data_IF_218244467155
#
_entry.id   IF_218244467155
#
_cell.length_a   1.000
_cell.length_b   1.000
_cell.length_c   1.000
_cell.angle_alpha   90.00
_cell.angle_beta   90.00
_cell.angle_gamma   90.00
#
_symmetry.space_group_name_H-M   'P 1'
#
loop_
_entity.id
_entity.type
_entity.pdbx_description
1 polymer ?
#
# COMPACT_ATOMS: atom_id res chain seq x y z
N UNK A 1 -15.54 -10.43 17.39
CA UNK A 1 -15.26 -10.30 16.36
C UNK A 1 -14.87 -8.50 15.90
N UNK A 2 -13.66 -8.42 15.55
CA UNK A 2 -12.85 -7.22 15.37
C UNK A 2 -12.71 -7.02 13.86
N UNK A 3 -12.73 -6.00 13.44
CA UNK A 3 -12.67 -5.50 11.79
C UNK A 3 -11.75 -4.19 11.85
N UNK A 4 -10.67 -4.09 11.18
CA UNK A 4 -9.31 -3.53 10.69
C UNK A 4 -9.67 -2.92 9.39
N UNK A 5 -9.64 -1.85 8.80
CA UNK A 5 -8.90 -1.01 7.72
C UNK A 5 -7.62 -1.70 7.68
N UNK A 6 -7.42 -2.26 6.36
CA UNK A 6 -5.52 -1.96 5.69
C UNK A 6 -5.64 -0.82 4.39
N UNK A 7 -5.26 0.34 4.83
CA UNK A 7 -5.73 1.27 3.97
C UNK A 7 -4.69 1.50 2.72
N UNK A 8 -5.15 1.79 1.62
CA UNK A 8 -4.19 1.77 0.32
C UNK A 8 -3.85 2.80 0.64
N UNK A 9 -1.73 2.59 0.45
CA UNK A 9 -0.75 3.47 0.39
C UNK A 9 -0.43 4.34 -0.88
N UNK A 10 -0.36 5.62 -0.80
CA UNK A 10 -0.35 6.14 -2.38
C UNK A 10 0.91 6.93 -1.71
N UNK A 11 1.94 7.12 -2.84
CA UNK A 11 3.24 8.16 -3.05
C UNK A 11 2.53 9.13 -3.93
N UNK A 12 2.69 10.24 -3.18
CA UNK A 12 2.00 11.86 -3.53
C UNK A 12 3.13 12.09 -4.77
N UNK A 13 4.85 11.91 -4.04
CA UNK A 13 5.70 11.96 -5.04
C UNK A 13 7.09 10.83 -4.58
N UNK A 14 7.50 10.39 -5.11
CA UNK A 14 8.48 9.37 -5.53
C UNK A 14 9.99 9.90 -6.44
N UNK A 15 11.28 10.11 -5.30
CA UNK A 15 12.17 10.43 -5.95
C UNK A 15 13.41 9.45 -5.75
N UNK A 16 14.31 9.58 -6.77
CA UNK A 16 15.28 8.60 -6.83
C UNK A 16 16.04 9.40 -6.52
N UNK A 17 17.10 9.16 -5.00
CA UNK A 17 18.18 9.92 -5.11
C UNK A 17 19.36 9.68 -4.96
N UNK A 18 19.86 8.39 -5.03
CA UNK A 18 20.86 7.35 -5.26
C UNK A 18 20.84 5.52 -5.44
N UNK A 19 22.02 5.38 -5.02
CA UNK A 19 21.87 3.29 -5.02
C UNK A 19 22.84 3.36 -3.72
N UNK A 20 22.79 2.73 -2.96
CA UNK A 20 24.08 1.99 -1.89
C UNK A 20 24.75 1.26 -2.41
N UNK A 21 26.12 0.79 -1.74
CA UNK A 21 26.94 -0.78 -2.28
C UNK A 21 26.28 -1.81 -2.27
N UNK A 22 25.42 -2.07 -2.21
CA UNK A 22 24.43 -2.71 -1.59
C UNK A 22 23.75 -3.20 -2.87
N UNK A 23 23.32 -2.08 -3.96
CA UNK A 23 22.22 -1.70 -4.84
C UNK A 23 20.61 -1.36 -4.31
N UNK A 24 20.27 -0.96 -3.31
CA UNK A 24 19.49 -0.44 -2.65
C UNK A 24 19.33 0.80 -3.27
N UNK A 25 18.28 1.36 -3.48
CA UNK A 25 17.97 2.64 -4.16
C UNK A 25 17.45 3.53 -2.84
N UNK A 26 18.19 4.45 -2.51
CA UNK A 26 17.55 5.70 -1.93
C UNK A 26 16.27 6.36 -2.18
N UNK A 27 15.50 7.28 -1.28
CA UNK A 27 14.25 7.53 -2.27
C UNK A 27 14.08 8.58 -1.28
N UNK A 28 13.61 9.59 -1.64
CA UNK A 28 12.44 10.53 -1.29
C UNK A 28 10.79 10.51 -1.39
N UNK A 29 10.35 10.70 -0.36
CA UNK A 29 8.44 10.18 -1.07
C UNK A 29 7.67 10.86 0.25
N UNK A 30 6.76 10.85 -0.38
CA UNK A 30 5.48 11.67 0.88
C UNK A 30 4.20 10.30 0.28
N UNK A 31 4.08 9.53 1.29
CA UNK A 31 3.29 8.78 1.72
C UNK A 31 2.08 9.17 2.70
N UNK A 32 0.64 8.70 1.90
CA UNK A 32 -0.46 8.98 2.64
C UNK A 32 -1.04 7.57 2.44
N UNK A 33 -2.41 7.50 3.10
CA UNK A 33 -3.21 6.29 3.22
C UNK A 33 -4.67 7.03 3.19
N UNK A 34 -5.65 6.19 2.10
CA UNK A 34 -6.58 6.43 1.96
C UNK A 34 -8.27 5.39 2.83
N UNK A 35 -9.08 6.12 3.06
CA UNK A 35 -10.25 5.41 3.34
C UNK A 35 -10.38 4.21 2.75
N UNK A 36 -10.25 4.06 1.56
CA UNK A 36 -10.28 2.83 1.12
C UNK A 36 -9.07 1.29 0.88
N UNK A 37 -9.36 0.20 1.72
CA UNK A 37 -8.45 -0.68 1.67
C UNK A 37 -8.88 -1.83 2.00
N UNK A 38 -8.14 -2.98 2.06
CA UNK A 38 -8.33 -4.39 2.44
C UNK A 38 -8.97 -4.10 3.94
N UNK A 39 -9.76 -5.39 4.27
CA UNK A 39 -10.27 -5.30 5.43
C UNK A 39 -10.33 -6.68 5.87
N UNK A 40 -9.21 -6.44 7.27
CA UNK A 40 -9.53 -7.93 7.95
C UNK A 40 -10.38 -7.71 9.30
N UNK A 41 -10.98 -9.12 9.66
CA UNK A 41 -11.81 -9.44 10.53
C UNK A 41 -11.43 -10.48 11.01
N UNK A 42 -10.92 -10.12 12.99
CA UNK A 42 -10.60 -11.33 13.44
C UNK A 42 -11.73 -11.76 14.44
N UNK A 43 -11.42 -13.20 14.71
CA UNK A 43 -12.55 -14.38 15.94
C UNK A 43 -11.86 -15.05 16.19
N UNK A 44 -11.56 -15.27 18.03
CA UNK A 44 -11.09 -16.38 18.60
C UNK A 44 -10.97 -17.51 17.78
N UNK A 45 -10.61 -18.45 17.85
CA UNK A 45 -10.79 -19.96 17.52
C UNK A 45 -9.57 -20.76 17.93
N UNK A 46 -9.35 -22.11 17.65
CA UNK A 46 -8.51 -22.78 18.62
C UNK A 46 -7.09 -23.16 17.91
N UNK A 47 -7.28 -22.89 16.45
CA UNK A 47 -5.91 -22.66 15.62
C UNK A 47 -6.36 -21.73 15.02
N UNK A 48 -5.06 -20.94 14.24
CA UNK A 48 -5.20 -19.85 13.18
C UNK A 48 -5.61 -20.59 11.45
N UNK A 49 -6.27 -19.11 11.02
CA UNK A 49 -7.28 -19.94 9.84
C UNK A 49 -6.85 -18.38 9.05
N UNK A 50 -6.78 -19.02 7.97
CA UNK A 50 -6.80 -17.51 7.10
C UNK A 50 -7.61 -17.74 5.80
N UNK A 51 -8.68 -16.55 5.71
CA UNK A 51 -10.03 -16.80 4.33
C UNK A 51 -9.45 -15.50 4.42
N UNK A 52 -9.18 -15.88 2.34
CA UNK A 52 -9.21 -14.37 1.65
C UNK A 52 -10.36 -14.69 0.66
N UNK A 53 -10.85 -13.53 0.71
CA UNK A 53 -12.42 -12.87 0.20
C UNK A 53 -11.90 -11.58 -1.00
N UNK A 54 -13.02 -11.27 -1.56
CA UNK A 54 -12.97 -9.76 -2.03
C UNK A 54 -13.03 -10.16 -3.55
N UNK A 55 -12.31 -9.02 -4.34
CA UNK A 55 -12.11 -8.91 -5.80
C UNK A 55 -10.85 -9.25 -6.15
N UNK A 56 -10.18 -9.16 -5.25
CA UNK A 56 -8.66 -9.86 -6.03
C UNK A 56 -8.01 -10.82 -4.67
N UNK A 57 -9.05 -11.78 -4.58
CA UNK A 57 -9.40 -12.90 -3.98
C UNK A 57 -8.14 -14.36 -4.91
N UNK A 58 -8.82 -14.24 -5.91
CA UNK A 58 -8.26 -14.98 -6.52
C UNK A 58 -7.06 -14.52 -7.19
N UNK A 59 -6.43 -13.39 -7.28
CA UNK A 59 -4.60 -12.87 -7.25
C UNK A 59 -4.10 -13.58 -6.43
N UNK A 60 -4.71 -14.33 -5.24
CA UNK A 60 -3.91 -14.79 -4.44
C UNK A 60 -3.48 -16.33 -4.32
N UNK A 61 -4.16 -16.89 -5.21
CA UNK A 61 -4.13 -18.76 -5.65
C UNK A 61 -5.37 -18.92 -4.56
N UNK A 62 -6.36 -19.02 -4.64
CA UNK A 62 -7.59 -19.68 -3.89
C UNK A 62 -8.24 -18.90 -2.86
N UNK A 63 -9.59 -18.92 -2.68
CA UNK A 63 -10.40 -18.91 -2.13
C UNK A 63 -10.29 -20.42 -0.79
N UNK A 64 -9.61 -20.46 -0.47
CA UNK A 64 -9.04 -22.31 -0.22
C UNK A 64 -8.91 -21.50 1.39
N UNK A 65 -9.50 -22.35 2.70
CA UNK A 65 -9.50 -22.43 3.72
C UNK A 65 -8.14 -22.79 4.03
N UNK A 66 -6.93 -21.95 4.18
CA UNK A 66 -5.61 -22.19 4.41
C UNK A 66 -5.54 -22.57 6.23
N UNK A 67 -5.40 -23.65 6.31
CA UNK A 67 -5.07 -23.92 8.24
C UNK A 67 -3.57 -23.92 8.36
N UNK A 68 -2.99 -23.08 8.75
CA UNK A 68 -1.99 -22.85 9.20
C UNK A 68 -1.53 -24.33 10.43
N UNK A 69 -1.62 -25.18 10.19
CA UNK A 69 -0.58 -26.27 10.91
C UNK A 69 0.50 -26.65 10.00
N UNK A 70 2.14 -26.15 10.20
CA UNK A 70 3.52 -26.62 9.45
C UNK A 70 3.44 -28.07 9.56
N UNK A 71 2.55 -28.59 8.91
CA UNK A 71 2.88 -30.19 8.61
C UNK A 71 4.22 -30.26 7.95
N UNK A 72 4.74 -30.67 8.05
CA UNK A 72 6.47 -31.10 8.07
C UNK A 72 6.65 -32.10 6.79
N UNK A 73 5.40 -32.88 6.56
CA UNK A 73 4.94 -33.74 6.26
C UNK A 73 4.27 -33.72 4.56
N UNK A 74 3.17 -32.67 4.74
CA UNK A 74 3.01 -31.97 3.14
C UNK A 74 3.53 -31.11 3.07
N UNK A 75 4.18 -30.91 1.66
CA UNK A 75 4.45 -29.72 1.05
C UNK A 75 3.53 -28.79 0.39
N UNK A 76 2.74 -29.01 1.36
CA UNK A 76 1.71 -27.53 0.52
C UNK A 76 2.06 -26.33 1.36
N UNK A 77 2.60 -25.16 0.68
CA UNK A 77 3.04 -24.23 1.49
C UNK A 77 2.05 -23.13 1.08
N UNK A 78 0.69 -23.18 0.43
CA UNK A 78 0.20 -22.12 -0.13
C UNK A 78 -0.29 -21.28 0.71
N UNK A 79 -0.48 -21.15 2.14
CA UNK A 79 -0.53 -20.42 2.91
C UNK A 79 0.60 -19.98 3.76
N UNK A 80 2.00 -20.65 3.67
CA UNK A 80 3.13 -19.95 4.31
C UNK A 80 3.53 -18.49 3.81
N UNK A 81 2.94 -18.24 2.78
CA UNK A 81 3.73 -17.15 2.18
C UNK A 81 2.81 -16.01 1.71
N UNK A 82 1.28 -15.90 2.64
CA UNK A 82 0.84 -14.95 2.63
C UNK A 82 1.10 -13.94 3.90
N UNK A 83 1.69 -12.90 3.62
CA UNK A 83 2.40 -11.73 4.47
C UNK A 83 1.43 -11.71 5.59
N UNK A 84 0.29 -11.66 5.72
CA UNK A 84 -0.54 -11.58 7.09
C UNK A 84 -0.30 -12.72 7.98
N UNK A 85 -0.22 -13.65 7.60
CA UNK A 85 0.37 -15.18 8.42
C UNK A 85 1.72 -15.00 8.94
N UNK A 86 2.70 -14.53 8.11
CA UNK A 86 4.17 -14.22 8.47
C UNK A 86 4.20 -13.31 9.45
N UNK A 87 3.48 -12.29 9.55
CA UNK A 87 3.33 -11.19 10.32
C UNK A 87 3.05 -12.13 11.86
N UNK A 88 1.79 -12.67 11.79
CA UNK A 88 1.10 -13.25 12.74
C UNK A 88 2.30 -14.09 13.53
N UNK A 89 2.91 -15.36 12.90
CA UNK A 89 4.26 -15.89 13.25
C UNK A 89 4.79 -15.13 13.86
N UNK A 90 5.49 -14.25 13.13
CA UNK A 90 6.70 -13.20 13.74
C UNK A 90 6.37 -12.46 14.51
N UNK A 91 5.17 -12.11 15.12
CA UNK A 91 4.49 -11.53 16.34
C UNK A 91 5.02 -12.73 17.51
N UNK A 92 4.39 -13.55 17.48
CA UNK A 92 4.61 -14.70 18.44
C UNK A 92 6.27 -15.28 18.56
N UNK A 93 7.48 -14.97 17.54
CA UNK A 93 8.06 -15.42 17.42
C UNK A 93 9.06 -14.20 17.85
N UNK A 94 8.41 -13.26 18.35
CA UNK A 94 8.91 -11.87 18.86
C UNK A 94 8.60 -12.06 20.30
N UNK A 95 7.89 -12.70 20.65
CA UNK A 95 7.64 -12.53 22.33
C UNK A 95 6.05 -12.31 22.72
N UNK A 96 5.08 -11.88 21.82
CA UNK A 96 3.75 -11.62 21.60
C UNK A 96 2.87 -12.66 21.81
N UNK A 97 1.76 -12.21 22.73
CA UNK A 97 1.03 -13.74 23.15
C UNK A 97 -0.56 -13.49 22.71
N UNK A 98 -0.58 -14.02 22.07
CA UNK A 98 -2.07 -13.81 21.38
C UNK A 98 -2.55 -15.61 21.14
N UNK A 99 -4.10 -15.78 21.16
CA UNK A 99 -4.50 -17.16 21.18
C UNK A 99 -4.74 -17.23 19.60
N UNK A 100 -5.01 -18.45 18.78
CA UNK A 100 -5.78 -19.21 17.98
C UNK A 100 -6.79 -17.95 17.34
N UNK A 101 -6.58 -17.28 15.89
CA UNK A 101 -7.51 -16.70 15.34
C UNK A 101 -7.87 -17.14 14.12
N UNK A 102 -9.48 -17.05 13.60
CA UNK A 102 -9.90 -16.97 12.45
C UNK A 102 -9.82 -15.90 11.85
N UNK A 103 -8.98 -15.65 10.65
CA UNK A 103 -8.78 -13.98 10.05
C UNK A 103 -9.46 -14.06 8.54
N UNK A 104 -10.28 -13.31 8.75
CA UNK A 104 -10.61 -13.44 7.14
C UNK A 104 -10.89 -12.11 6.39
N UNK A 105 -9.37 -11.82 5.08
CA UNK A 105 -8.63 -10.81 4.54
C UNK A 105 -9.48 -10.41 3.70
N UNK A 106 -10.67 -9.63 3.67
CA UNK A 106 -11.16 -8.81 1.95
C UNK A 106 -10.41 -8.09 1.45
N UNK A 107 -10.26 -8.52 0.00
CA UNK A 107 -9.04 -7.88 -0.93
C UNK A 107 -9.74 -7.41 -1.89
N UNK A 108 -9.76 -5.86 -1.84
CA UNK A 108 -10.49 -4.58 -2.24
C UNK A 108 -9.21 -4.24 -3.09
N UNK A 109 -8.20 -3.94 -2.66
CA UNK A 109 -6.65 -3.44 -3.49
C UNK A 109 -6.43 -4.40 -4.37
N UNK A 110 -6.02 -3.72 -5.81
CA UNK A 110 -5.96 -4.82 -6.58
C UNK A 110 -3.90 -5.18 -6.10
N UNK A 111 -4.04 -6.30 -6.34
CA UNK A 111 -2.48 -7.04 -6.30
C UNK A 111 -1.60 -6.99 -7.40
N UNK A 112 -0.16 -6.11 -6.77
CA UNK A 112 1.03 -5.85 -7.16
C UNK A 112 0.50 -4.58 -8.18
N UNK A 113 -0.58 -3.91 -7.72
CA UNK A 113 -0.99 -2.47 -8.00
C UNK A 113 0.41 -1.13 -7.40
N UNK A 114 1.08 -1.23 -6.86
CA UNK A 114 1.74 -0.07 -6.14
C UNK A 114 1.03 0.55 -5.22
N UNK A 115 0.29 0.01 -4.51
CA UNK A 115 -0.66 0.76 -3.45
C UNK A 115 -0.64 0.19 -2.41
N UNK A 116 0.62 -0.85 -2.10
CA UNK A 116 1.24 -1.50 -0.95
C UNK A 116 -0.02 -2.04 0.13
N UNK A 117 -1.23 -2.79 -0.68
CA UNK A 117 -2.12 -3.84 -0.08
C UNK A 117 -1.44 -4.77 0.82
N UNK A 118 -0.56 -6.00 0.42
CA UNK A 118 -0.56 -6.87 0.78
C UNK A 118 1.10 -5.92 2.50
N UNK A 119 1.01 -5.15 2.08
CA UNK A 119 2.38 -4.53 3.48
C UNK A 119 1.25 -3.49 4.03
N UNK A 120 0.08 -2.98 3.70
CA UNK A 120 -1.42 -2.84 4.67
C UNK A 120 -1.73 -3.49 5.32
N UNK A 121 -1.93 -4.86 4.55
CA UNK A 121 -2.92 -6.26 5.20
C UNK A 121 -1.97 -6.19 6.93
N UNK A 122 0.03 -6.86 6.19
CA UNK A 122 0.41 -7.00 7.59
C UNK A 122 0.29 -6.09 8.49
N UNK A 123 0.61 -4.77 8.53
CA UNK A 123 0.11 -3.68 9.53
C UNK A 123 -0.76 -3.64 9.89
N UNK A 124 -1.83 -3.74 9.26
CA UNK A 124 -3.42 -3.67 9.76
C UNK A 124 -3.19 -5.30 11.01
N UNK A 125 -2.76 -6.07 10.86
CA UNK A 125 -2.64 -7.06 11.55
C UNK A 125 -2.03 -7.42 12.73
N UNK A 126 -0.67 -6.51 12.48
CA UNK A 126 -0.08 -6.35 13.34
C UNK A 126 -0.02 -4.87 14.48
N UNK A 127 -0.71 -4.28 14.87
CA UNK A 127 -1.61 -3.61 15.31
C UNK A 127 -2.81 -4.21 16.02
N UNK A 128 -3.44 -4.94 15.39
CA UNK A 128 -4.49 -5.48 15.84
C UNK A 128 -4.42 -6.70 16.90
N UNK A 129 -3.40 -7.25 16.68
CA UNK A 129 -3.05 -8.56 17.47
C UNK A 129 -1.47 -7.82 18.81
N UNK A 130 -1.14 -6.36 18.43
CA UNK A 130 -0.73 -6.28 19.72
C UNK A 130 -1.71 -5.32 20.34
N UNK A 131 -2.71 -5.10 20.13
CA UNK A 131 -3.42 -4.74 20.69
C UNK A 131 -4.46 -5.39 21.29
N UNK A 132 -4.71 -6.82 20.95
CA UNK A 132 -5.24 -7.71 21.68
C UNK A 132 -4.52 -8.67 22.40
N UNK A 133 -3.26 -8.22 22.63
CA UNK A 133 -2.47 -9.39 23.13
C UNK A 133 -2.34 -9.32 24.84
N UNK A 134 -2.25 -10.31 24.92
CA UNK A 134 -1.90 -10.31 27.01
C UNK A 134 -0.31 -9.61 27.07
N UNK A 135 0.44 -10.29 26.42
CA UNK A 135 2.22 -9.58 26.44
C UNK A 135 2.01 -8.44 25.16
N UNK A 136 2.13 -7.55 24.81
CA UNK A 136 2.26 -6.90 23.66
C UNK A 136 3.55 -6.18 23.54
N UNK A 137 3.92 -6.57 22.59
CA UNK A 137 5.29 -5.96 22.04
C UNK A 137 5.62 -4.41 22.08
N UNK A 138 6.82 -4.37 22.21
CA UNK A 138 7.35 -2.50 22.34
C UNK A 138 7.35 -2.46 21.02
N UNK A 139 7.06 -0.94 21.10
CA UNK A 139 6.95 -0.47 19.65
C UNK A 139 8.17 -0.49 18.60
N UNK A 140 9.52 -0.37 19.32
CA UNK A 140 10.94 -0.50 18.74
C UNK A 140 10.82 -2.45 18.14
N UNK A 141 10.93 -3.45 19.06
CA UNK A 141 10.68 -4.66 18.72
C UNK A 141 9.44 -5.12 17.19
N UNK A 142 8.43 -3.72 17.59
CA UNK A 142 7.00 -4.34 16.27
C UNK A 142 7.36 -3.66 15.42
N UNK A 143 8.66 -2.49 15.28
CA UNK A 143 8.69 -2.26 14.35
C UNK A 143 9.93 -2.59 13.33
N UNK A 144 10.75 -3.15 14.23
CA UNK A 144 11.80 -4.30 13.67
C UNK A 144 11.01 -5.44 12.69
N UNK A 145 10.09 -6.09 13.40
CA UNK A 145 9.30 -6.89 13.14
C UNK A 145 8.47 -6.57 11.64
N UNK A 146 8.15 -5.35 11.88
CA UNK A 146 7.69 -4.63 10.19
C UNK A 146 8.56 -4.71 9.34
N UNK A 147 9.70 -4.39 9.64
CA UNK A 147 10.92 -3.76 8.72
C UNK A 147 11.30 -5.75 7.72
N UNK A 148 11.41 -6.45 8.96
CA UNK A 148 11.76 -7.73 8.15
C UNK A 148 10.60 -8.40 7.19
N UNK A 149 9.06 -7.96 7.48
CA UNK A 149 8.29 -8.36 6.92
C UNK A 149 8.38 -7.69 5.06
N UNK A 150 8.82 -6.36 5.25
CA UNK A 150 9.10 -5.73 3.82
C UNK A 150 9.17 -4.33 3.88
N UNK A 151 9.67 -3.80 2.77
CA UNK A 151 9.84 -1.93 3.06
C UNK A 151 9.00 -1.13 3.32
N UNK A 152 7.50 -1.63 2.76
CA UNK A 152 6.54 -0.81 2.96
C UNK A 152 5.65 -1.40 4.31
N UNK A 153 6.13 -2.10 5.32
CA UNK A 153 5.40 -2.66 6.50
C UNK A 153 5.42 -1.25 7.52
N UNK A 154 6.59 -0.95 7.53
CA UNK A 154 7.05 0.01 8.48
C UNK A 154 6.28 1.20 8.44
N UNK A 155 6.09 2.15 7.43
CA UNK A 155 4.99 3.18 7.42
C UNK A 155 3.57 2.49 6.74
N UNK A 156 3.25 1.70 6.52
CA UNK A 156 1.65 1.20 6.90
C UNK A 156 1.51 0.82 8.27
N UNK A 157 2.32 0.62 9.20
CA UNK A 157 2.81 0.43 10.52
C UNK A 157 1.97 1.98 11.19
N UNK A 158 3.25 2.93 10.69
CA UNK A 158 2.88 3.99 11.33
C UNK A 158 1.56 4.73 11.07
N UNK A 159 1.06 4.72 9.87
CA UNK A 159 0.06 5.05 9.47
C UNK A 159 0.46 7.12 9.07
N UNK A 160 -1.18 7.43 9.18
CA UNK A 160 -0.69 8.91 8.95
C UNK A 160 -0.06 9.02 7.44
N UNK A 161 0.17 10.37 7.53
CA UNK A 161 0.98 11.19 6.30
C UNK A 161 2.75 10.93 6.70
N UNK A 162 3.14 10.71 5.92
CA UNK A 162 4.94 10.12 6.33
C UNK A 162 5.87 10.34 4.93
N UNK A 163 6.81 11.32 5.68
CA UNK A 163 8.01 11.58 4.38
C UNK A 163 8.88 9.84 4.64
N UNK A 164 9.06 9.57 3.52
CA UNK A 164 9.65 8.44 3.69
C UNK A 164 11.23 8.77 3.15
N UNK A 165 12.45 9.11 3.64
CA UNK A 165 13.88 9.19 3.11
C UNK A 165 14.85 8.02 3.23
N UNK A 166 15.74 7.74 2.65
CA UNK A 166 16.77 6.45 2.90
C UNK A 166 16.15 5.24 2.16
N UNK A 167 16.43 4.05 2.24
CA UNK A 167 16.43 3.27 1.66
C UNK A 167 14.89 2.87 2.27
N UNK A 168 14.31 3.31 2.95
CA UNK A 168 12.53 3.70 3.59
C UNK A 168 12.55 3.55 5.15
N UNK A 169 13.72 3.73 6.13
CA UNK A 169 13.92 3.82 6.77
C UNK A 169 14.10 4.84 8.37
N UNK A 170 13.91 6.01 6.87
CA UNK A 170 13.86 7.58 7.06
C UNK A 170 12.27 7.89 7.46
N UNK A 171 11.73 7.80 8.61
CA UNK A 171 10.42 8.02 8.66
C UNK A 171 10.09 9.32 9.50
N UNK A 172 9.03 10.32 8.80
CA UNK A 172 8.82 11.34 9.53
C UNK A 172 7.47 12.27 9.25
N UNK A 173 6.66 12.20 10.22
CA UNK A 173 5.18 12.61 10.18
C UNK A 173 5.19 13.84 9.63
N UNK A 174 4.64 14.28 8.60
CA UNK A 174 3.87 15.52 8.40
C UNK A 174 2.71 15.50 8.40
N UNK A 175 2.59 17.08 8.18
CA UNK A 175 1.01 17.58 8.55
C UNK A 175 0.57 17.74 6.99
N UNK A 176 -0.17 16.48 6.09
CA UNK A 176 -1.15 16.97 4.93
C UNK A 176 -1.65 18.11 4.24
N UNK A 177 -1.70 18.76 3.95
CA UNK A 177 -2.66 19.91 3.63
C UNK A 177 -3.93 19.52 3.38
N UNK A 178 -5.06 20.39 3.63
CA UNK A 178 -6.42 20.19 3.42
C UNK A 178 -6.52 19.38 1.82
N UNK A 179 -7.05 18.02 1.62
CA UNK A 179 -7.64 17.74 0.38
C UNK A 179 -9.04 17.26 0.39
N UNK A 180 -9.59 17.40 -0.36
CA UNK A 180 -11.24 17.20 -1.23
C UNK A 180 -11.20 15.51 -1.35
N UNK A 181 -11.12 15.12 -2.26
CA UNK A 181 -11.20 13.42 -2.67
C UNK A 181 -9.90 12.76 -3.32
N UNK A 182 -9.97 11.72 -3.10
CA UNK A 182 -8.68 11.04 -3.90
C UNK A 182 -9.35 9.98 -4.93
N UNK A 183 -9.17 9.95 -6.25
CA UNK A 183 -9.28 9.16 -6.96
C UNK A 183 -8.76 7.96 -7.33
N UNK A 184 -8.64 6.35 -7.40
CA UNK A 184 -7.34 6.06 -7.45
C UNK A 184 -7.88 4.95 -8.74
N UNK A 185 -7.29 4.14 -9.80
CA UNK A 185 -7.54 3.58 -10.90
C UNK A 185 -6.40 2.62 -10.84
N UNK A 186 -6.46 1.50 -11.78
CA UNK A 186 -5.30 0.90 -12.09
C UNK A 186 -5.89 0.03 -13.45
N UNK A 187 -5.36 -0.32 -14.35
CA UNK A 187 -5.42 -0.39 -16.00
C UNK A 187 -5.65 -2.25 -15.61
N UNK A 188 -5.38 -3.00 -14.41
CA UNK A 188 -5.70 -4.27 -13.95
C UNK A 188 -4.64 -4.97 -14.64
N UNK A 189 -3.35 -4.73 -15.07
CA UNK A 189 -2.68 -5.16 -15.48
C UNK A 189 -1.34 -5.06 -14.32
N UNK A 190 -0.87 -6.07 -14.37
CA UNK A 190 0.35 -6.41 -13.38
C UNK A 190 1.95 -6.04 -13.56
N UNK A 191 1.93 -5.30 -12.61
CA UNK A 191 3.56 -4.53 -13.05
C UNK A 191 4.46 -4.92 -11.25
N UNK A 192 5.42 -5.60 -12.49
CA UNK A 192 6.81 -5.99 -11.11
C UNK A 192 7.64 -4.91 -10.67
N UNK A 193 7.15 -4.01 -9.16
CA UNK A 193 8.35 -3.13 -9.11
C UNK A 193 10.29 -3.54 -9.33
N UNK A 194 10.55 -4.86 -9.52
CA UNK A 194 11.55 -4.74 -10.29
C UNK A 194 12.22 -4.38 -11.51
N UNK A 195 11.14 -5.18 -12.19
CA UNK A 195 10.84 -4.51 -13.30
C UNK A 195 10.99 -2.96 -14.03
N UNK A 196 9.96 -2.34 -13.18
CA UNK A 196 10.38 -0.88 -13.24
C UNK A 196 11.75 -0.37 -12.98
N UNK A 197 12.18 -1.18 -11.80
CA UNK A 197 13.50 -0.13 -11.50
C UNK A 197 14.87 -0.97 -12.59
N UNK A 198 14.33 -1.88 -12.91
CA UNK A 198 15.42 -2.65 -14.04
C UNK A 198 15.34 -2.13 -15.46
N UNK A 199 14.50 -1.42 -15.71
CA UNK A 199 14.05 -0.43 -16.66
C UNK A 199 14.46 0.94 -17.29
N UNK A 200 14.44 1.65 -15.68
CA UNK A 200 14.64 2.68 -15.38
C UNK A 200 16.32 3.17 -15.68
N UNK A 201 15.74 4.29 -16.87
CA UNK A 201 17.28 5.22 -16.72
C UNK A 201 17.24 6.23 -15.80
N UNK A 202 16.98 5.87 -14.93
CA UNK A 202 17.23 6.55 -13.24
C UNK A 202 18.73 8.20 -13.21
N UNK A 203 17.82 9.22 -13.84
CA UNK A 203 18.48 10.27 -13.38
C UNK A 203 18.50 10.89 -12.12
N UNK A 204 19.29 10.49 -11.41
CA UNK A 204 18.96 10.73 -9.45
C UNK A 204 18.15 11.97 -9.62
N UNK A 205 17.29 12.01 -9.10
CA UNK A 205 16.58 13.40 -8.78
C UNK A 205 17.21 14.62 -7.31
N UNK A 206 17.39 13.83 -6.13
CA UNK A 206 18.05 14.39 -5.32
C UNK A 206 17.06 14.41 -4.19
N UNK A 207 17.34 14.90 -2.96
CA UNK A 207 16.04 15.10 -2.25
C UNK A 207 15.42 16.54 -2.22
N UNK A 208 14.02 16.37 -2.15
CA UNK A 208 13.00 17.15 -2.09
C UNK A 208 13.78 18.40 -1.01
N UNK A 209 13.56 19.38 -1.27
CA UNK A 209 13.77 20.78 -0.74
C UNK A 209 13.12 20.46 0.68
N UNK A 210 12.67 21.58 1.23
CA UNK A 210 11.40 22.06 2.39
C UNK A 210 10.19 21.91 1.71
N UNK A 211 8.93 20.93 2.25
CA UNK A 211 8.15 20.63 1.61
C UNK A 211 6.99 21.72 2.21
N UNK A 212 7.71 22.64 3.42
CA UNK A 212 6.68 23.44 3.83
C UNK A 212 5.78 24.90 3.06
N UNK A 213 4.95 24.92 2.92
CA UNK A 213 3.93 25.72 2.18
C UNK A 213 3.44 25.22 0.47
N UNK A 214 3.72 23.97 0.39
CA UNK A 214 3.11 23.45 -0.84
C UNK A 214 1.19 22.97 -0.20
N UNK A 215 0.90 23.12 -1.37
CA UNK A 215 -0.58 22.59 -1.30
C UNK A 215 -0.12 21.04 -1.81
N UNK A 216 -1.34 20.71 -2.24
CA UNK A 216 -1.19 18.99 -2.36
C UNK A 216 -0.87 18.79 -4.01
N UNK A 217 -1.25 19.83 -4.82
CA UNK A 217 -0.89 19.86 -6.14
C UNK A 217 0.77 20.03 -6.20
N UNK A 218 1.34 20.95 -5.45
CA UNK A 218 2.83 21.25 -5.55
C UNK A 218 3.58 20.19 -4.55
N UNK A 219 3.09 18.91 -4.15
CA UNK A 219 3.66 18.10 -3.65
C UNK A 219 3.32 17.01 -5.02
N UNK A 220 2.53 16.79 -5.13
CA UNK A 220 2.24 16.26 -6.68
C UNK A 220 2.84 16.76 -8.06
N UNK A 221 3.19 17.35 -7.59
CA UNK A 221 4.16 18.06 -8.71
C UNK A 221 5.98 18.20 -8.72
N UNK A 222 6.30 17.36 -7.69
CA UNK A 222 7.67 16.77 -7.24
C UNK A 222 7.94 15.43 -8.04
N UNK A 223 6.56 15.10 -8.49
CA UNK A 223 6.57 13.95 -9.70
C UNK A 223 7.34 12.51 -9.02
N UNK A 224 7.28 11.54 -10.14
CA UNK A 224 7.60 10.51 -9.35
C UNK A 224 8.49 9.71 -10.47
N UNK A 225 9.75 9.29 -10.47
CA UNK A 225 10.85 8.91 -11.00
C UNK A 225 10.60 7.84 -11.76
N UNK A 226 10.07 7.23 -11.28
CA UNK A 226 9.58 5.77 -11.54
C UNK A 226 8.45 5.66 -12.99
N UNK A 227 7.78 6.77 -13.11
CA UNK A 227 6.90 6.96 -14.25
C UNK A 227 7.25 6.87 -15.37
N UNK A 228 8.59 7.62 -16.11
CA UNK A 228 8.81 6.66 -17.43
C UNK A 228 8.98 5.48 -18.03
N UNK A 229 9.78 4.75 -16.76
CA UNK A 229 9.96 3.38 -17.22
C UNK A 229 8.61 2.48 -17.11
N UNK A 230 7.37 2.40 -16.29
CA UNK A 230 6.35 2.27 -16.01
C UNK A 230 5.03 2.30 -16.98
N UNK A 231 5.63 3.82 -17.56
CA UNK A 231 4.58 4.00 -18.92
C UNK A 231 5.19 3.04 -20.27
N UNK A 232 6.75 2.92 -20.47
CA UNK A 232 6.71 1.88 -21.36
C UNK A 232 6.23 0.45 -21.03
N UNK A 233 6.46 0.11 -19.87
CA UNK A 233 5.99 -1.27 -19.96
C UNK A 233 4.38 -1.27 -19.87
N UNK A 234 3.77 -0.40 -18.94
CA UNK A 234 2.18 -0.82 -19.25
C UNK A 234 1.89 1.01 -20.04
N UNK A 235 1.59 0.93 -21.07
CA UNK A 235 1.24 2.44 -21.74
C UNK A 235 -0.19 2.71 -21.06
N UNK A 236 -0.68 1.75 -20.64
CA UNK A 236 -2.35 1.99 -20.33
C UNK A 236 -2.31 2.85 -19.27
N UNK A 237 -0.96 2.87 -18.26
CA UNK A 237 -1.26 4.45 -17.34
C UNK A 237 -1.24 5.11 -17.64
N UNK A 238 -0.94 5.73 -19.45
CA UNK A 238 -0.03 7.03 -19.64
C UNK A 238 -2.40 7.44 -20.23
N UNK A 239 -2.85 6.30 -20.92
CA UNK A 239 -4.84 6.86 -21.21
C UNK A 239 -5.08 6.84 -19.79
N UNK A 240 -5.12 6.14 -18.80
CA UNK A 240 -5.77 6.05 -17.37
C UNK A 240 -5.28 7.72 -16.51
N UNK A 241 -4.28 8.51 -17.16
CA UNK A 241 -3.85 9.37 -16.69
C UNK A 241 -4.58 10.60 -17.22
N UNK A 242 -4.53 10.52 -18.93
CA UNK A 242 -4.87 11.54 -19.93
C UNK A 242 -6.56 11.31 -19.25
N UNK A 243 -7.45 10.37 -19.14
CA UNK A 243 -8.68 10.38 -18.84
C UNK A 243 -8.77 10.91 -17.31
N UNK A 244 -8.33 10.69 -16.58
CA UNK A 244 -8.08 11.58 -14.93
C UNK A 244 -8.00 13.18 -15.42
N UNK A 245 -7.06 13.30 -16.42
CA UNK A 245 -6.44 15.42 -16.73
C UNK A 245 -7.51 15.87 -17.28
N UNK A 246 -8.28 15.17 -17.97
CA UNK A 246 -9.57 15.73 -18.82
C UNK A 246 -11.31 15.75 -18.00
N UNK A 247 -10.75 15.12 -16.96
CA UNK A 247 -11.87 15.12 -15.87
C UNK A 247 -12.27 16.59 -15.23
N UNK A 248 -13.40 17.05 -15.33
CA UNK A 248 -13.67 18.66 -14.73
C UNK A 248 -13.63 18.15 -13.17
N UNK A 249 -13.31 19.20 -12.58
CA UNK A 249 -12.53 19.61 -11.04
C UNK A 249 -11.18 19.01 -10.39
N UNK A 250 -10.56 18.03 -11.29
CA UNK A 250 -9.41 17.75 -10.84
C UNK A 250 -8.34 18.96 -11.15
N UNK A 251 -7.73 18.38 -9.52
CA UNK A 251 -6.66 19.46 -9.27
C UNK A 251 -5.18 18.63 -10.01
N UNK A 252 -4.89 17.72 -9.56
CA UNK A 252 -3.47 17.11 -10.56
C UNK A 252 -3.76 15.14 -10.49
N UNK A 253 -3.05 15.04 -11.00
CA UNK A 253 -3.03 13.46 -11.70
C UNK A 253 -1.62 12.63 -11.02
N UNK A 254 -1.26 11.91 -10.61
CA UNK A 254 0.07 10.92 -10.72
C UNK A 254 -0.22 9.65 -10.82
N UNK A 255 1.26 8.45 -11.02
CA UNK A 255 1.00 7.18 -11.02
C UNK A 255 1.48 7.10 -9.33
N UNK A 256 1.19 6.50 -8.84
CA UNK A 256 1.69 6.04 -7.04
C UNK A 256 2.99 4.85 -7.04
N UNK A 257 3.33 4.76 -6.29
CA UNK A 257 4.93 3.72 -6.06
C UNK A 257 5.71 3.27 -7.16
N UNK A 258 5.85 2.80 -7.45
CA UNK A 258 6.51 1.80 -8.62
C UNK A 258 5.62 1.53 -9.93
N UNK A 259 4.34 2.13 -9.77
CA UNK A 259 3.23 1.78 -10.54
C UNK A 259 2.07 0.84 -10.95
N UNK A 260 1.31 0.52 -12.17
CA UNK A 260 0.08 -0.20 -12.28
C UNK A 260 -1.04 1.28 -11.81
N UNK A 261 -0.81 1.37 -10.25
CA UNK A 261 -2.01 2.58 -10.29
C UNK A 261 -2.10 4.14 -9.89
N UNK A 262 -2.43 5.12 -11.02
CA UNK A 262 -2.88 6.16 -10.92
C UNK A 262 -3.68 6.70 -9.53
N UNK A 263 -3.26 7.63 -9.36
CA UNK A 263 -4.42 8.72 -8.40
C UNK A 263 -4.66 9.92 -8.76
N UNK A 264 -5.75 10.45 -8.80
CA UNK A 264 -5.91 11.73 -8.96
C UNK A 264 -6.82 12.68 -7.27
N UNK A 265 -6.46 14.35 -7.28
CA UNK A 265 -6.83 14.69 -6.49
C UNK A 265 -7.58 14.98 -6.93
N UNK A 266 -9.27 15.92 -6.23
CA UNK A 266 -10.79 16.51 -6.83
C UNK A 266 -10.75 17.31 -4.98
N UNK A 267 -11.66 18.70 -5.77
CA UNK A 267 -11.99 19.35 -4.77
C UNK A 267 -12.83 18.82 -3.98
N UNK A 268 -14.31 18.21 -4.92
CA UNK A 268 -15.51 17.23 -4.05
C UNK A 268 -15.30 16.41 -4.41
N UNK A 269 -15.77 15.46 -3.70
CA UNK A 269 -15.88 14.37 -3.81
C UNK A 269 -16.97 13.59 -5.00
N UNK A 270 -18.07 14.31 -5.89
CA UNK A 270 -18.97 14.20 -6.64
C UNK A 270 -18.31 13.92 -8.37
N UNK A 271 -16.90 14.65 -8.04
CA UNK A 271 -16.15 14.88 -9.37
C UNK A 271 -14.88 13.71 -9.57
N UNK A 272 -14.62 13.33 -7.97
CA UNK A 272 -14.21 12.00 -7.82
C UNK A 272 -14.61 10.84 -8.36
N UNK A 273 -16.36 11.00 -7.92
CA UNK A 273 -16.68 9.58 -8.40
C UNK A 273 -17.06 9.38 -10.04
N UNK A 274 -17.46 10.97 -10.47
CA UNK A 274 -17.61 10.92 -11.68
C UNK A 274 -16.51 10.40 -12.82
N UNK A 275 -15.42 10.61 -12.49
CA UNK A 275 -14.30 10.30 -12.82
C UNK A 275 -14.01 8.95 -12.88
N UNK A 276 -14.36 8.18 -11.17
CA UNK A 276 -14.25 6.87 -11.54
C UNK A 276 -15.59 6.01 -12.15
N UNK A 277 -16.49 6.56 -12.33
CA UNK A 277 -17.50 5.63 -13.43
C UNK A 277 -16.97 5.78 -14.83
N UNK A 278 -16.30 7.11 -15.26
CA UNK A 278 -15.62 7.42 -16.90
C UNK A 278 -14.37 6.27 -16.76
N UNK A 279 -13.86 6.14 -15.61
CA UNK A 279 -12.61 5.06 -15.76
C UNK A 279 -12.59 3.69 -15.94
N UNK A 280 -13.93 3.19 -15.30
CA UNK A 280 -14.67 1.86 -15.12
C UNK A 280 -15.59 1.36 -16.00
N UNK A 281 -16.25 2.62 -17.02
CA UNK A 281 -16.40 2.60 -18.54
C UNK A 281 -14.95 2.06 -19.64
N UNK A 282 -14.30 3.20 -19.13
CA UNK A 282 -13.18 2.74 -20.26
C UNK A 282 -11.97 1.20 -20.02
N UNK A 283 -12.85 0.36 -18.85
CA UNK A 283 -12.15 -0.72 -18.07
C UNK A 283 -11.23 -1.05 -17.78
N UNK A 284 -10.65 0.07 -17.01
CA UNK A 284 -9.81 0.23 -15.92
C UNK A 284 -11.02 0.33 -14.27
N UNK A 285 -10.23 -0.32 -13.46
CA UNK A 285 -10.32 -0.53 -11.89
C UNK A 285 -10.32 1.20 -11.32
N UNK A 286 -11.27 0.96 -11.07
CA UNK A 286 -11.75 2.59 -10.35
C UNK A 286 -12.38 3.19 -8.87
N UNK A 287 -11.86 3.70 -8.39
CA UNK A 287 -12.45 3.75 -6.86
C UNK A 287 -11.81 5.81 -6.49
N UNK A 288 -13.37 6.04 -5.89
CA UNK A 288 -13.41 7.53 -5.15
C UNK A 288 -13.10 7.31 -3.59
N UNK A 289 -12.30 7.85 -3.20
CA UNK A 289 -11.74 7.80 -1.84
C UNK A 289 -11.56 9.04 -1.00
N UNK A 290 -11.10 9.07 0.05
CA UNK A 290 -10.77 10.57 0.75
C UNK A 290 -9.39 9.73 1.19
N UNK A 291 -8.62 11.26 1.44
CA UNK A 291 -7.27 10.60 2.41
C UNK A 291 -7.85 10.78 3.78
N UNK A 292 -7.18 9.33 4.35
CA UNK A 292 -6.93 8.92 5.63
C UNK A 292 -6.44 9.79 6.66
N UNK A 293 -7.02 10.79 7.23
CA UNK A 293 -6.43 11.68 8.35
C UNK A 293 -6.89 10.82 9.68
N UNK A 294 -5.71 10.44 10.51
CA UNK A 294 -5.19 10.26 12.16
C UNK A 294 -5.80 11.40 13.21
N UNK A 295 -6.39 11.37 13.56
CA UNK A 295 -7.21 12.09 14.93
C UNK A 295 -5.68 12.06 15.64
#
# INVERSE_FOLDING_TARGET
MISVLAPAKINLFLRVCGKDDRGYHHLDSLIVFTEFGDRLTFEPAADDALIVTGEFSTALDSAEIVTPRFNRQTQDNRGADNLVMRALDGYREAGGVIDGLAITLEKNIPVGAGLGGGSADAAALLRAVNALSRAPLDSSVLYDLAASLGADVPVCLAGGCQRIAGIGDGMTPFTMPQTGAILLANPRIPLSTRDVFTHSDIRYSGVAGSLDGLDAAGLVALGNDLTPAALVLVPQIRSCLEIMEATSGIKCAAMSGSGGSCFALFEQTSDAKAAAAQLEIAGYWAIASQIYQVD
#
